data_IF_530478977250
#
_entry.id   IF_530478977250
#
_cell.length_a   1.000
_cell.length_b   1.000
_cell.length_c   1.000
_cell.angle_alpha   90.00
_cell.angle_beta   90.00
_cell.angle_gamma   90.00
#
_symmetry.space_group_name_H-M   'P 1'
#
loop_
_entity.id
_entity.type
_entity.pdbx_description
1 polymer ?
#
# COMPACT_ATOMS: atom_id res chain seq x y z
N UNK A 1 6.27 -17.50 -15.05
CA UNK A 1 5.45 -16.79 -14.05
C UNK A 1 4.94 -17.80 -13.33
N UNK A 2 4.63 -18.10 -11.40
CA UNK A 2 4.28 -18.74 -10.80
C UNK A 2 3.08 -18.18 -10.17
N UNK A 3 2.14 -19.21 -10.26
CA UNK A 3 0.41 -18.56 -10.41
C UNK A 3 0.10 -19.69 -9.27
N UNK A 4 -0.97 -19.15 -7.91
CA UNK A 4 -1.61 -19.58 -6.76
C UNK A 4 -2.40 -19.00 -6.39
N UNK A 5 -3.53 -19.40 -5.71
CA UNK A 5 -4.73 -18.88 -5.16
C UNK A 5 -4.06 -18.57 -3.85
N UNK A 6 -4.60 -17.11 -3.29
CA UNK A 6 -4.16 -16.04 -2.10
C UNK A 6 -4.99 -16.96 -1.03
N UNK A 7 -4.12 -17.36 0.05
CA UNK A 7 -4.71 -17.75 1.22
C UNK A 7 -4.79 -16.52 2.22
N UNK A 8 -5.96 -15.84 2.74
CA UNK A 8 -6.41 -15.20 3.61
C UNK A 8 -6.22 -15.85 5.04
N UNK A 9 -5.35 -15.29 5.78
CA UNK A 9 -5.36 -15.73 7.05
C UNK A 9 -6.18 -14.81 8.23
N UNK A 10 -6.30 -13.71 7.93
CA UNK A 10 -7.22 -13.25 8.91
C UNK A 10 -7.92 -11.74 8.32
N UNK A 11 -9.21 -11.54 8.89
CA UNK A 11 -9.51 -10.12 8.37
C UNK A 11 -10.05 -9.60 9.80
N UNK A 12 -9.57 -8.17 9.40
CA UNK A 12 -9.75 -7.32 10.40
C UNK A 12 -10.67 -5.92 9.81
N UNK A 13 -11.84 -5.54 11.08
CA UNK A 13 -12.87 -4.81 10.89
C UNK A 13 -14.07 -5.12 10.41
N UNK A 14 -15.21 -4.45 10.06
CA UNK A 14 -15.45 -2.90 9.59
C UNK A 14 -14.65 -2.06 10.61
N UNK A 15 -13.86 -0.92 10.83
CA UNK A 15 -13.74 -0.32 11.73
C UNK A 15 -14.29 1.02 11.83
N UNK A 16 -14.85 1.26 13.04
CA UNK A 16 -16.53 2.19 13.35
C UNK A 16 -15.23 3.81 12.98
N UNK A 17 -16.08 4.37 12.32
CA UNK A 17 -15.48 5.92 11.97
C UNK A 17 -15.05 5.91 10.43
N UNK A 18 -14.26 4.50 10.09
CA UNK A 18 -13.27 4.00 8.37
C UNK A 18 -14.95 3.63 7.62
N UNK A 19 -15.24 4.34 6.68
CA UNK A 19 -16.26 3.37 5.52
C UNK A 19 -15.51 2.50 4.60
N UNK A 20 -14.14 2.99 4.00
CA UNK A 20 -13.23 2.94 3.33
C UNK A 20 -11.95 2.75 3.63
N UNK A 21 -10.98 1.95 3.38
CA UNK A 21 -9.80 1.74 3.46
C UNK A 21 -8.65 1.78 1.99
N UNK A 22 -7.90 2.76 2.43
CA UNK A 22 -7.37 2.94 0.99
C UNK A 22 -6.06 2.44 1.00
N UNK A 23 -4.95 2.90 1.71
CA UNK A 23 -3.34 2.57 1.37
C UNK A 23 -3.38 1.99 3.12
N UNK A 24 -2.27 0.94 3.42
CA UNK A 24 -1.38 0.40 4.24
C UNK A 24 -0.26 0.43 4.46
N UNK A 25 -0.32 0.59 5.53
CA UNK A 25 1.48 0.13 6.02
C UNK A 25 1.68 -0.50 7.31
N UNK A 26 2.82 -0.92 7.62
CA UNK A 26 3.11 -1.54 9.06
C UNK A 26 4.24 -0.73 9.69
N UNK A 27 4.30 -0.59 10.93
CA UNK A 27 5.05 0.68 11.46
C UNK A 27 6.24 -0.29 12.20
N UNK A 28 5.93 -2.18 12.48
CA UNK A 28 6.92 -3.01 12.85
C UNK A 28 5.87 -3.44 14.05
N UNK A 29 5.04 -2.81 14.45
CA UNK A 29 3.86 -2.66 15.85
C UNK A 29 2.48 -2.87 15.54
N UNK A 30 2.07 -1.62 14.99
CA UNK A 30 0.97 -1.56 14.30
C UNK A 30 0.64 -1.52 13.01
N UNK A 31 -0.40 -1.50 12.04
CA UNK A 31 -1.14 -1.50 10.73
C UNK A 31 -1.52 -0.59 10.66
N UNK A 32 -1.11 0.71 9.64
CA UNK A 32 -1.71 1.38 9.72
C UNK A 32 -2.30 1.60 8.02
N UNK A 33 -3.85 2.18 8.13
CA UNK A 33 -4.60 2.63 6.91
C UNK A 33 -5.13 3.82 6.86
N UNK A 34 -5.33 4.48 5.67
CA UNK A 34 -6.01 5.81 5.17
C UNK A 34 -7.42 5.85 5.23
N UNK A 35 -8.22 6.45 5.11
CA UNK A 35 -9.39 6.25 5.36
C UNK A 35 -10.15 7.80 4.81
N UNK A 36 -9.14 8.77 3.92
CA UNK A 36 -9.69 9.76 3.41
C UNK A 36 -9.38 11.12 4.11
N UNK A 37 -9.60 10.97 5.14
CA UNK A 37 -9.42 12.26 6.51
C UNK A 37 -9.02 11.82 7.45
N UNK A 38 -8.35 10.45 7.72
CA UNK A 38 -7.37 9.96 8.53
C UNK A 38 -6.69 9.15 8.45
N UNK A 39 -5.15 8.85 9.03
CA UNK A 39 -4.48 7.73 9.08
C UNK A 39 -4.81 7.03 10.46
N UNK A 40 -5.34 5.77 10.55
CA UNK A 40 -5.86 4.98 11.31
C UNK A 40 -4.55 3.57 11.85
N UNK A 41 -4.46 3.59 12.96
CA UNK A 41 -3.69 2.90 13.63
C UNK A 41 -4.36 1.43 13.93
N UNK A 42 -4.20 0.16 14.11
CA UNK A 42 -4.62 -0.97 14.70
C UNK A 42 -3.46 -2.06 15.29
N UNK A 43 -3.67 -3.08 16.11
CA UNK A 43 -3.11 -3.90 16.88
C UNK A 43 -2.95 -5.46 15.91
N UNK A 44 -2.62 -5.76 14.80
CA UNK A 44 -2.73 -6.90 14.10
C UNK A 44 -2.69 -8.55 15.04
N UNK A 45 -2.25 -8.12 16.60
CA UNK A 45 -2.82 -9.45 17.14
C UNK A 45 -3.88 -9.25 17.85
N UNK A 46 -4.67 -8.04 18.10
CA UNK A 46 -6.03 -7.93 18.83
C UNK A 46 -7.43 -7.60 17.82
N UNK A 47 -6.58 -6.94 16.94
CA UNK A 47 -7.64 -6.54 16.04
C UNK A 47 -8.06 -4.81 16.37
N UNK A 48 -7.59 -4.62 17.11
CA UNK A 48 -8.42 -3.35 18.43
C UNK A 48 -7.34 -2.18 17.22
N UNK A 49 -8.28 -1.15 17.19
CA UNK A 49 -7.72 0.35 16.73
C UNK A 49 -6.86 1.14 18.07
N UNK A 50 -5.88 1.29 18.08
CA UNK A 50 -4.81 1.96 19.19
C UNK A 50 -4.74 3.13 18.52
N UNK A 51 -5.38 3.94 17.73
CA UNK A 51 -4.81 5.29 17.45
C UNK A 51 -5.77 6.25 15.93
N UNK A 52 -5.63 7.10 15.89
CA UNK A 52 -6.01 8.16 14.60
C UNK A 52 -5.58 9.36 14.38
N UNK A 53 -4.54 9.58 13.63
CA UNK A 53 -4.22 11.15 13.05
C UNK A 53 -5.29 11.63 12.11
N UNK A 54 -5.68 12.94 12.38
CA UNK A 54 -6.63 13.55 11.36
C UNK A 54 -5.45 14.68 11.04
N UNK A 55 -5.22 13.52 9.34
CA UNK A 55 -4.44 14.16 8.13
C UNK A 55 -5.50 13.70 6.87
N UNK A 56 -5.09 14.30 5.48
CA UNK A 56 -6.00 14.03 4.19
C UNK A 56 -5.22 12.69 3.99
N UNK A 57 -6.11 11.98 3.68
CA UNK A 57 -5.11 10.38 3.05
C UNK A 57 -6.11 9.48 2.57
N UNK A 58 -5.69 9.98 0.90
CA UNK A 58 -6.28 9.29 -0.06
C UNK A 58 -6.54 8.13 -0.74
N UNK A 59 -4.93 8.06 -0.65
CA UNK A 59 -4.31 6.75 -1.34
C UNK A 59 -3.45 5.75 -0.36
N UNK A 60 -2.21 5.39 -1.49
CA UNK A 60 -1.08 4.79 -0.78
C UNK A 60 -0.73 5.25 0.70
N UNK A 61 -0.24 4.35 1.36
CA UNK A 61 0.13 4.94 2.54
C UNK A 61 2.03 3.76 2.82
N UNK A 62 3.14 4.46 3.32
CA UNK A 62 4.34 4.12 3.55
C UNK A 62 5.12 4.21 4.54
N UNK A 63 5.77 3.48 5.54
CA UNK A 63 6.82 4.07 6.50
C UNK A 63 8.15 3.46 6.26
N UNK A 64 8.89 4.50 6.66
CA UNK A 64 10.53 4.45 6.39
C UNK A 64 11.16 4.41 7.49
N UNK A 65 10.60 3.81 8.44
CA UNK A 65 11.14 3.16 9.66
C UNK A 65 10.75 4.41 11.21
N UNK A 66 10.93 5.31 10.77
CA UNK A 66 10.52 6.45 11.69
C UNK A 66 9.69 7.47 11.13
N UNK A 67 9.13 7.46 9.93
CA UNK A 67 8.24 8.58 9.61
C UNK A 67 7.03 8.24 8.70
N UNK A 68 5.85 8.46 8.44
CA UNK A 68 5.18 7.69 7.88
C UNK A 68 4.93 8.96 6.50
N UNK A 69 4.64 8.05 5.19
CA UNK A 69 4.47 8.38 3.82
C UNK A 69 3.09 8.80 3.35
N UNK A 70 2.11 9.34 3.12
CA UNK A 70 0.44 9.42 2.65
C UNK A 70 0.95 10.73 1.32
N UNK A 71 0.33 9.73 0.42
CA UNK A 71 -0.87 9.99 -0.65
C UNK A 71 -2.01 11.14 -0.23
N UNK A 72 -1.77 12.28 -0.40
CA UNK A 72 -3.36 13.16 -0.76
C UNK A 72 -3.31 14.22 -1.59
N UNK A 73 -4.72 13.90 -2.71
CA UNK A 73 -4.54 14.23 -3.87
C UNK A 73 -3.22 13.83 -4.80
N UNK A 74 -2.36 15.51 -4.84
CA UNK A 74 -1.73 15.89 -5.84
C UNK A 74 -0.24 15.88 -5.12
N UNK A 75 -0.22 15.72 -3.84
CA UNK A 75 1.13 15.12 -3.03
C UNK A 75 1.23 14.23 -2.23
N UNK A 76 2.56 13.90 -1.89
CA UNK A 76 2.60 13.09 -0.72
C UNK A 76 3.37 13.83 0.85
N UNK A 77 2.48 13.64 1.70
CA UNK A 77 2.84 14.07 2.71
C UNK A 77 4.09 13.19 4.00
N UNK A 78 4.92 13.54 4.28
CA UNK A 78 5.94 12.78 5.96
C UNK A 78 5.49 13.60 6.46
N UNK A 79 5.36 12.79 7.40
CA UNK A 79 4.49 12.95 8.89
C UNK A 79 5.10 12.07 9.73
N UNK A 80 5.05 13.03 11.30
CA UNK A 80 5.25 12.18 12.16
C UNK A 80 4.38 11.40 12.88
N UNK A 81 4.51 10.61 12.99
CA UNK A 81 3.46 9.11 13.63
C UNK A 81 3.15 9.81 14.77
N UNK A 82 3.80 10.36 15.80
CA UNK A 82 3.70 10.78 17.13
C UNK A 82 2.98 11.79 17.46
N UNK A 83 3.36 12.68 16.58
CA UNK A 83 2.53 13.94 16.77
C UNK A 83 1.12 14.56 15.69
N UNK A 84 1.36 13.59 14.80
CA UNK A 84 0.56 13.87 13.35
C UNK A 84 0.92 14.76 12.63
N UNK A 85 2.14 15.54 12.86
CA UNK A 85 2.41 16.92 12.23
C UNK A 85 3.38 16.20 11.06
N UNK A 86 2.47 17.48 9.81
CA UNK A 86 3.01 16.99 8.14
C UNK A 86 4.56 17.83 8.70
N UNK A 87 5.51 16.90 8.09
CA UNK A 87 6.99 17.62 8.37
C UNK A 87 7.61 18.18 6.74
N UNK A 88 6.75 17.71 5.91
CA UNK A 88 7.48 17.82 4.59
C UNK A 88 6.30 17.59 3.55
N UNK A 89 6.34 18.26 2.37
CA UNK A 89 5.29 17.73 1.35
C UNK A 89 6.20 17.61 -0.32
N UNK A 90 6.25 16.41 -0.90
CA UNK A 90 6.76 16.49 -2.39
C UNK A 90 5.62 16.52 -3.30
N UNK A 91 5.81 16.76 -4.60
CA UNK A 91 4.66 16.33 -5.89
C UNK A 91 4.56 15.01 -5.62
N UNK A 92 3.67 14.33 -5.86
CA UNK A 92 2.98 13.38 -6.37
C UNK A 92 2.87 12.40 -7.69
N UNK A 93 3.82 12.02 -8.55
CA UNK A 93 3.82 11.71 -9.86
C UNK A 93 3.08 11.83 -10.83
N UNK A 94 1.57 11.44 -10.75
CA UNK A 94 0.73 11.46 -11.14
C UNK A 94 -0.61 12.12 -11.02
N UNK A 95 -0.38 13.76 -10.33
CA UNK A 95 -1.13 14.52 -9.94
C UNK A 95 -2.52 14.37 -9.44
N UNK A 96 -2.60 13.47 -8.55
CA UNK A 96 -3.56 13.09 -8.40
C UNK A 96 -4.01 11.72 -8.78
N UNK A 97 -3.40 11.36 -9.56
CA UNK A 97 -3.95 9.40 -9.74
C UNK A 97 -2.92 8.66 -8.80
N UNK A 98 -1.97 8.71 -8.07
CA UNK A 98 -1.40 7.71 -7.80
C UNK A 98 -2.19 7.28 -6.66
N UNK A 99 -1.73 5.87 -6.50
CA UNK A 99 -3.06 4.46 -5.83
C UNK A 99 -1.85 4.21 -4.61
N UNK A 100 -0.49 3.57 -4.86
CA UNK A 100 -0.08 2.91 -3.84
C UNK A 100 1.20 3.54 -3.54
N UNK A 101 1.86 3.12 -2.61
CA UNK A 101 2.95 4.16 -1.96
C UNK A 101 3.77 2.54 -1.24
N UNK A 102 4.86 2.47 -0.97
CA UNK A 102 5.84 1.71 -0.33
C UNK A 102 7.26 2.37 -0.23
N UNK A 103 7.55 2.14 0.76
CA UNK A 103 9.65 2.91 1.13
C UNK A 103 10.11 1.32 0.73
N UNK A 104 11.35 1.84 0.15
CA UNK A 104 12.65 0.97 -0.54
C UNK A 104 13.90 1.60 -0.27
N UNK A 105 14.68 0.97 0.17
CA UNK A 105 16.39 1.52 -0.01
C UNK A 105 16.41 3.00 -0.03
N UNK A 106 15.52 3.72 0.84
CA UNK A 106 16.02 4.98 0.73
C UNK A 106 15.02 5.81 -0.47
N UNK A 107 14.28 5.23 -1.04
CA UNK A 107 13.42 5.95 -2.07
C UNK A 107 11.78 5.50 -1.73
N UNK A 108 10.97 6.41 -2.62
CA UNK A 108 9.29 5.81 -2.88
C UNK A 108 9.11 4.93 -3.91
N UNK A 109 8.32 4.10 -4.20
CA UNK A 109 7.65 3.51 -4.99
C UNK A 109 6.27 3.84 -5.12
N UNK A 110 5.83 4.12 -6.13
CA UNK A 110 4.34 5.35 -6.23
C UNK A 110 3.74 4.21 -7.68
N UNK A 111 2.73 3.90 -7.27
CA UNK A 111 1.79 3.37 -8.07
C UNK A 111 0.79 4.13 -8.66
N UNK A 112 0.22 4.00 -9.66
CA UNK A 112 -0.85 4.78 -10.91
C UNK A 112 -1.76 3.75 -10.75
N UNK A 113 -3.31 3.51 -10.83
CA UNK A 113 -4.15 2.58 -10.99
C UNK A 113 -4.35 2.61 -12.60
N UNK A 114 -5.20 3.94 -13.00
CA UNK A 114 -5.38 3.99 -14.74
C UNK A 114 -4.18 3.97 -15.43
N UNK A 115 -3.23 4.53 -15.20
CA UNK A 115 -2.09 4.52 -15.57
C UNK A 115 -1.15 3.11 -16.14
N UNK A 116 -1.39 2.21 -15.10
CA UNK A 116 -0.39 1.08 -14.93
C UNK A 116 0.56 1.02 -15.10
N UNK A 117 1.40 1.91 -13.93
CA UNK A 117 2.44 2.12 -13.70
C UNK A 117 3.17 2.37 -12.19
N UNK A 118 4.38 1.91 -12.07
CA UNK A 118 4.66 2.30 -10.93
C UNK A 118 6.05 3.08 -10.91
N UNK A 119 6.11 4.19 -10.11
CA UNK A 119 7.53 4.71 -10.20
C UNK A 119 8.15 4.94 -8.92
N UNK A 120 9.38 4.86 -9.62
CA UNK A 120 10.10 5.26 -7.80
C UNK A 120 10.61 6.29 -8.12
N UNK A 121 10.81 6.99 -6.94
CA UNK A 121 10.72 8.28 -6.83
C UNK A 121 12.18 8.90 -5.91
N UNK A 122 12.56 9.82 -5.83
CA UNK A 122 13.40 10.61 -5.01
C UNK A 122 12.29 11.33 -3.95
N UNK A 123 12.70 10.78 -2.70
CA UNK A 123 11.61 10.90 -1.12
C UNK A 123 11.81 12.49 -0.88
N UNK A 124 12.49 13.48 -1.35
CA UNK A 124 13.01 14.46 -0.67
C UNK A 124 12.39 15.66 -1.88
N UNK A 125 12.58 15.22 -3.04
CA UNK A 125 12.25 15.94 -4.05
C UNK A 125 11.15 15.66 -4.96
N UNK A 126 10.77 14.82 -5.09
CA UNK A 126 9.21 13.66 -5.60
C UNK A 126 9.79 13.58 -7.14
N UNK A 127 11.09 13.49 -8.05
CA UNK A 127 11.76 13.50 -8.87
C UNK A 127 11.58 11.88 -9.43
N UNK A 128 11.09 11.49 -10.52
CA UNK A 128 10.88 10.50 -10.64
C UNK A 128 12.49 9.88 -11.19
N UNK A 129 12.86 8.72 -10.62
CA UNK A 129 14.20 8.38 -11.00
C UNK A 129 14.05 6.84 -11.65
N UNK A 130 12.92 6.00 -12.33
CA UNK A 130 12.53 5.01 -13.51
C UNK A 130 11.20 4.74 -13.20
N UNK A 131 10.58 4.17 -14.20
CA UNK A 131 8.99 3.77 -14.07
C UNK A 131 9.34 2.53 -14.93
N UNK A 132 8.69 1.85 -14.36
CA UNK A 132 7.68 0.10 -14.67
C UNK A 132 6.68 -0.15 -15.46
N UNK A 133 6.31 -0.20 -15.93
CA UNK A 133 4.59 -0.59 -17.08
C UNK A 133 4.04 -1.84 -16.41
N UNK A 134 2.86 -1.92 -15.24
CA UNK A 134 1.78 -3.28 -15.44
C UNK A 134 1.38 -3.52 -16.21
N UNK A 135 0.39 -4.38 -16.09
CA UNK A 135 -0.60 -5.16 -17.43
C UNK A 135 -1.56 -4.82 -17.16
N UNK A 136 -1.90 -4.79 -15.83
CA UNK A 136 -2.72 -4.06 -15.07
C UNK A 136 -3.13 -3.34 -14.13
N UNK A 137 -4.10 -2.45 -13.65
CA UNK A 137 -4.35 -1.31 -13.30
C UNK A 137 -3.88 -1.72 -11.63
N UNK A 138 -3.27 -0.49 -11.51
CA UNK A 138 -2.29 -0.81 -10.23
C UNK A 138 -2.47 -0.56 -8.76
N UNK A 139 -2.80 -1.19 -7.55
CA UNK A 139 -3.47 -0.40 -6.40
C UNK A 139 -2.41 -0.39 -5.26
N UNK A 140 -2.12 -1.07 -4.66
CA UNK A 140 -1.05 -0.78 -3.27
C UNK A 140 0.04 -1.34 -4.10
N UNK A 141 1.34 -1.42 -2.97
CA UNK A 141 2.71 -1.22 -3.87
C UNK A 141 3.71 -1.67 -2.29
N UNK A 142 4.24 -2.41 -2.19
CA UNK A 142 5.01 -2.98 -1.15
C UNK A 142 6.22 -3.16 -1.33
N UNK A 143 7.66 -3.40 -0.75
CA UNK A 143 8.77 -3.70 -1.01
C UNK A 143 9.05 -4.57 0.24
N UNK A 144 9.67 -5.77 0.32
CA UNK A 144 10.56 -7.07 1.14
C UNK A 144 11.14 -7.56 0.61
N UNK A 145 12.59 -7.81 1.27
CA UNK A 145 13.55 -8.57 0.99
C UNK A 145 14.01 -8.30 -0.31
N UNK A 146 13.97 -7.21 -1.01
CA UNK A 146 14.25 -7.27 -2.57
C UNK A 146 13.66 -7.28 -3.63
N UNK A 147 12.07 -7.66 -3.15
CA UNK A 147 11.08 -8.33 -3.90
C UNK A 147 9.94 -6.65 -4.18
N UNK A 148 9.72 -6.25 -5.10
CA UNK A 148 8.35 -5.58 -5.61
C UNK A 148 6.94 -6.05 -6.01
N UNK A 149 6.24 -6.28 -5.16
CA UNK A 149 4.85 -6.53 -5.45
C UNK A 149 3.81 -5.40 -5.00
N UNK A 150 2.62 -5.57 -6.02
CA UNK A 150 1.65 -4.73 -6.29
C UNK A 150 0.18 -5.43 -5.91
N UNK A 151 -0.58 -4.92 -5.79
CA UNK A 151 -2.08 -5.72 -5.59
C UNK A 151 -2.69 -5.12 -7.36
N UNK A 152 -3.49 -4.71 -7.93
CA UNK A 152 -4.43 -5.11 -8.63
C UNK A 152 -6.13 -5.17 -8.61
N UNK A 153 -6.68 -4.10 -9.03
CA UNK A 153 -8.23 -4.43 -9.07
C UNK A 153 -9.13 -3.78 -10.33
N UNK A 154 -9.65 -4.83 -11.28
CA UNK A 154 -9.55 -5.18 -12.70
C UNK A 154 -10.66 -5.80 -13.25
N UNK A 155 -12.18 -5.38 -13.26
CA UNK A 155 -13.00 -6.15 -13.09
C UNK A 155 -13.49 -6.97 -12.01
N UNK A 156 -13.73 -6.58 -10.79
CA UNK A 156 -14.21 -7.71 -10.10
C UNK A 156 -13.27 -8.45 -9.75
N UNK A 157 -11.99 -8.41 -10.40
CA UNK A 157 -10.66 -9.54 -9.64
C UNK A 157 -9.30 -8.61 -9.33
N UNK A 158 -9.22 -9.35 -8.00
CA UNK A 158 -7.56 -8.59 -7.66
C UNK A 158 -6.33 -9.88 -7.79
N UNK A 159 -5.21 -9.30 -7.75
CA UNK A 159 -3.85 -10.45 -7.65
C UNK A 159 -3.06 -9.31 -6.80
N UNK A 160 -2.32 -10.47 -6.00
CA UNK A 160 -0.80 -9.41 -5.48
C UNK A 160 -0.31 -10.57 -6.57
N UNK A 161 0.91 -9.00 -7.07
CA UNK A 161 1.92 -9.32 -8.63
C UNK A 161 3.63 -9.21 -7.91
N UNK A 162 4.08 -9.90 -7.71
CA UNK A 162 5.65 -10.14 -7.68
C UNK A 162 6.36 -9.68 -8.96
N UNK A 163 6.88 -8.39 -9.25
CA UNK A 163 7.32 -8.06 -10.44
C UNK A 163 8.73 -7.90 -10.13
N UNK A 164 9.61 -8.18 -11.12
CA UNK A 164 11.23 -7.90 -11.63
C UNK A 164 10.83 -6.29 -11.33
N UNK A 165 12.05 -6.16 -10.13
CA UNK A 165 12.16 -3.93 -10.32
C UNK A 165 12.95 -3.38 -11.29
N UNK A 166 13.85 -4.72 -12.02
CA UNK A 166 14.36 -3.34 -13.05
C UNK A 166 13.57 -3.45 -14.31
N UNK A 167 12.95 -4.64 -14.66
CA UNK A 167 11.80 -4.57 -16.05
C UNK A 167 10.79 -4.49 -15.88
N UNK A 168 9.98 -4.63 -14.74
CA UNK A 168 8.09 -5.08 -14.51
C UNK A 168 8.14 -6.26 -15.08
N UNK A 169 9.02 -6.91 -15.06
CA UNK A 169 8.53 -8.52 -15.73
C UNK A 169 7.98 -9.08 -14.39
N UNK A 170 6.89 -10.05 -15.03
CA UNK A 170 6.05 -10.92 -13.86
C UNK A 170 6.53 -11.66 -13.42
N UNK A 171 6.80 -12.15 -12.48
CA UNK A 171 7.24 -12.88 -11.67
C UNK A 171 6.42 -14.41 -11.06
N UNK A 172 5.39 -13.78 -10.03
CA UNK A 172 4.89 -14.66 -9.34
C UNK A 172 3.37 -13.83 -9.32
N UNK A 173 2.35 -14.29 -9.10
CA UNK A 173 0.97 -14.05 -8.77
C UNK A 173 0.28 -14.80 -7.91
N UNK A 174 -1.08 -14.08 -7.04
CA UNK A 174 -1.65 -14.84 -5.76
C UNK A 174 -3.00 -14.31 -6.38
N UNK A 175 -3.79 -14.70 -6.97
CA UNK A 175 -5.42 -14.47 -7.30
C UNK A 175 -6.11 -14.43 -5.76
N UNK A 176 -6.70 -13.61 -5.78
CA UNK A 176 -7.70 -13.45 -4.98
C UNK A 176 -8.94 -13.82 -4.75
N UNK A 177 -9.88 -14.16 -4.10
CA UNK A 177 -11.16 -14.59 -4.83
C UNK A 177 -12.36 -13.73 -4.92
N UNK A 178 -13.12 -14.21 -5.90
CA UNK A 178 -13.76 -12.95 -7.00
C UNK A 178 -14.43 -12.36 -5.67
N UNK A 179 -14.82 -10.81 -6.23
CA UNK A 179 -14.65 -9.62 -5.12
C UNK A 179 -13.90 -9.13 -3.98
N UNK A 180 -13.46 -9.54 -3.92
CA UNK A 180 -11.74 -9.48 -3.01
C UNK A 180 -11.11 -8.51 -3.63
N UNK A 181 -11.30 -6.97 -3.16
CA UNK A 181 -10.92 -6.05 -3.46
C UNK A 181 -9.31 -5.84 -2.84
N UNK A 182 -8.09 -4.94 -3.69
CA UNK A 182 -7.20 -4.81 -3.04
C UNK A 182 -7.08 -3.47 -3.39
N UNK A 183 -6.67 -2.49 -2.47
CA UNK A 183 -6.78 -1.11 -2.28
C UNK A 183 -5.35 -0.84 -1.88
N UNK A 184 -4.84 -1.39 -0.71
CA UNK A 184 -3.65 -0.97 -0.64
C UNK A 184 -2.45 -2.71 0.19
N UNK A 185 -1.66 -2.40 -0.26
CA UNK A 185 -0.92 -3.06 0.33
C UNK A 185 0.56 -3.21 1.20
N UNK A 186 0.64 -4.06 1.99
CA UNK A 186 2.32 -4.11 3.03
C UNK A 186 2.59 -5.15 3.36
N UNK A 187 3.53 -5.10 3.85
CA UNK A 187 4.10 -6.79 3.79
C UNK A 187 4.65 -6.32 5.28
N UNK A 188 4.27 -7.50 6.48
CA UNK A 188 5.24 -6.95 7.77
C UNK A 188 6.44 -7.27 7.64
N UNK A 189 7.33 -7.87 6.40
CA UNK A 189 8.67 -7.76 6.55
C UNK A 189 8.70 -9.81 7.38
N UNK A 190 8.13 -10.04 6.63
CA UNK A 190 8.25 -11.99 7.26
C UNK A 190 7.34 -12.77 6.05
N UNK A 191 5.79 -13.10 6.38
CA UNK A 191 5.26 -14.10 5.76
C UNK A 191 3.64 -13.39 5.67
N UNK A 192 3.62 -12.41 5.94
CA UNK A 192 1.83 -11.67 5.60
C UNK A 192 2.07 -10.87 4.75
N UNK A 193 1.46 -10.48 4.46
CA UNK A 193 0.82 -9.22 3.04
C UNK A 193 -0.31 -8.46 4.09
N UNK A 194 -0.35 -7.34 5.06
CA UNK A 194 -1.88 -6.57 4.98
C UNK A 194 -1.99 -5.79 3.87
N UNK A 195 -3.56 -6.11 3.34
CA UNK A 195 -4.27 -5.68 1.99
C UNK A 195 -4.96 -5.01 2.39
N UNK A 196 -5.36 -3.85 2.33
CA UNK A 196 -6.56 -2.67 2.46
C UNK A 196 -7.48 -3.59 1.51
N UNK A 197 -8.64 -3.24 2.16
CA UNK A 197 -9.98 -3.80 1.64
C UNK A 197 -11.32 -2.89 0.82
N UNK A 198 -10.83 -1.91 0.34
CA UNK A 198 -11.07 -0.35 -0.44
C UNK A 198 -12.74 -0.23 0.59
N UNK A 199 -13.98 -0.72 -0.25
CA UNK A 199 -15.33 0.08 0.38
C UNK A 199 -16.00 -1.34 0.81
N UNK A 200 -14.98 -2.57 1.30
CA UNK A 200 -15.49 -3.08 2.59
C UNK A 200 -15.34 -2.96 3.66
N UNK A 201 -14.28 -1.60 3.92
CA UNK A 201 -13.95 -1.31 5.47
C UNK A 201 -13.00 -2.12 5.90
N UNK A 202 -12.31 -3.27 5.42
CA UNK A 202 -11.67 -4.18 6.03
C UNK A 202 -10.26 -4.22 5.71
N UNK A 203 -9.45 -4.88 6.66
CA UNK A 203 -7.74 -4.88 6.07
C UNK A 203 -7.73 -6.49 6.05
N UNK A 204 -7.42 -7.19 5.14
CA UNK A 204 -6.69 -8.73 5.30
C UNK A 204 -5.62 -8.88 5.56
N UNK A 205 -5.00 -9.73 6.29
CA UNK A 205 -3.95 -10.39 6.38
C UNK A 205 -4.07 -11.40 5.29
N UNK A 206 -2.78 -11.77 4.15
CA UNK A 206 -2.62 -12.75 3.22
C UNK A 206 -1.57 -13.41 3.52
N UNK A 207 -0.90 -14.80 3.38
CA UNK A 207 0.14 -14.94 3.41
C UNK A 207 0.68 -14.85 2.29
N UNK A 208 1.99 -14.53 2.64
CA UNK A 208 3.02 -14.10 1.39
C UNK A 208 3.93 -15.77 1.41
N UNK A 209 4.22 -15.83 0.23
CA UNK A 209 4.95 -16.96 -0.32
C UNK A 209 6.38 -16.79 -0.29
N UNK A 210 7.03 -17.83 0.34
CA UNK A 210 8.49 -17.72 0.59
C UNK A 210 9.18 -18.09 -0.44
N UNK A 211 10.17 -17.50 -1.15
CA UNK A 211 10.77 -18.32 -2.57
C UNK A 211 11.63 -19.15 -1.99
#
# INVERSE_FOLDING_TARGET
MKRAAAEILHEYGPFPGAERVHGVTFDGQHVWFASGDKLNAFDPASGQAVRAIDVAAHAGTAFDGRHLFQIAEDRIQKIDPQTGQVLATIPAPGGGTDSGLAWAEGTLWVGQYRGRKIHQIDPETGAILRTIESHRFVTGVTWVEGELWHGTWEGDESDLTRVDPQTGAVLERLDLPSGVMVSGLESDGADRFFCGGGSSGKVRAVRRPRS
#
